data_IF_171921819914
#
_entry.id   IF_171921819914
#
_cell.length_a   1.000
_cell.length_b   1.000
_cell.length_c   1.000
_cell.angle_alpha   90.00
_cell.angle_beta   90.00
_cell.angle_gamma   90.00
#
_symmetry.space_group_name_H-M   'P 1'
#
loop_
_entity.id
_entity.type
_entity.pdbx_description
1 polymer ?
#
# COMPACT_ATOMS: atom_id res chain seq x y z
N UNK A 1 5.62 -1.36 -7.16
CA UNK A 1 6.28 -2.07 -5.99
C UNK A 1 6.75 -3.11 -5.50
N UNK A 2 6.08 -4.54 -5.97
CA UNK A 2 6.97 -5.27 -5.58
C UNK A 2 8.17 -6.14 -6.55
N UNK A 3 8.71 -4.98 -7.59
CA UNK A 3 9.78 -5.25 -8.30
C UNK A 3 11.05 -4.30 -7.75
N UNK A 4 11.16 -3.62 -6.42
CA UNK A 4 11.97 -2.80 -5.89
C UNK A 4 12.53 -3.86 -5.16
N UNK A 5 14.42 -3.45 -5.89
CA UNK A 5 15.23 -4.03 -5.58
C UNK A 5 15.78 -3.72 -3.43
N UNK A 6 15.26 -2.91 -2.64
CA UNK A 6 15.13 -3.11 -1.61
C UNK A 6 14.94 -4.13 -0.77
N UNK A 7 14.21 -5.35 -1.29
CA UNK A 7 13.94 -6.39 -0.56
C UNK A 7 12.71 -6.26 0.14
N UNK A 8 12.05 -7.17 0.09
CA UNK A 8 10.77 -7.57 0.48
C UNK A 8 10.09 -7.98 2.32
N UNK A 9 11.28 -7.88 2.75
CA UNK A 9 11.28 -8.23 4.13
C UNK A 9 11.80 -6.91 5.00
N UNK A 10 12.19 -5.94 4.11
CA UNK A 10 12.86 -4.05 4.67
C UNK A 10 11.59 -3.53 4.55
N UNK A 11 10.34 -3.88 3.67
CA UNK A 11 9.20 -2.95 3.73
C UNK A 11 7.94 -3.76 3.87
N UNK A 12 6.89 -3.00 4.50
CA UNK A 12 5.31 -3.33 3.90
C UNK A 12 4.67 -2.41 3.06
N UNK A 13 3.53 -3.06 2.95
CA UNK A 13 2.45 -2.98 2.00
C UNK A 13 1.15 -2.57 2.51
N UNK A 14 0.65 -1.71 2.48
CA UNK A 14 -0.40 -1.36 3.19
C UNK A 14 -2.00 -0.79 2.55
N UNK A 15 -2.37 -1.65 2.01
CA UNK A 15 -3.79 -1.09 1.00
C UNK A 15 -5.05 -0.86 1.77
N UNK A 16 -5.60 0.24 2.07
CA UNK A 16 -6.25 0.80 2.29
C UNK A 16 -7.97 0.97 1.10
N UNK A 17 -8.79 -0.24 1.87
CA UNK A 17 -9.63 -0.36 0.33
C UNK A 17 -10.98 0.32 0.55
N UNK A 18 -11.25 1.37 -0.40
CA UNK A 18 -12.49 2.05 -0.14
C UNK A 18 -13.82 1.15 -0.22
N UNK A 19 -14.02 0.10 -0.26
CA UNK A 19 -15.20 -0.33 -0.43
C UNK A 19 -15.44 -1.32 -1.95
N UNK A 20 -14.35 -1.12 -2.54
CA UNK A 20 -14.10 -2.36 -4.00
C UNK A 20 -15.02 -3.26 -4.64
N UNK A 21 -16.05 -3.26 -5.21
CA UNK A 21 -17.11 -3.81 -5.29
C UNK A 21 -16.46 -4.96 -6.92
N UNK A 22 -15.40 -4.38 -7.38
CA UNK A 22 -14.35 -5.67 -8.24
C UNK A 22 -13.35 -6.42 -8.46
N UNK A 23 -12.59 -6.72 -8.75
CA UNK A 23 -11.66 -7.56 -8.34
C UNK A 23 -10.36 -7.21 -7.72
N UNK A 24 -10.25 -5.87 -7.31
CA UNK A 24 -9.45 -5.31 -6.67
C UNK A 24 -8.96 -5.98 -5.39
N UNK A 25 -9.54 -6.27 -4.40
CA UNK A 25 -8.92 -6.67 -3.06
C UNK A 25 -8.54 -8.54 -3.93
N UNK A 26 -9.54 -9.01 -4.71
CA UNK A 26 -8.80 -10.88 -5.06
C UNK A 26 -7.53 -10.75 -5.79
N UNK A 27 -7.10 -9.24 -6.12
CA UNK A 27 -5.64 -8.90 -7.16
C UNK A 27 -4.69 -8.69 -6.09
N UNK A 28 -4.69 -8.09 -5.38
CA UNK A 28 -4.05 -7.30 -4.18
C UNK A 28 -4.08 -8.42 -3.12
N UNK A 29 -4.74 -9.97 -2.65
CA UNK A 29 -4.17 -10.90 -1.71
C UNK A 29 -3.43 -11.58 -2.22
N UNK A 30 -2.90 -11.29 -3.85
CA UNK A 30 -1.92 -12.74 -4.41
C UNK A 30 -0.72 -11.83 -4.17
N UNK A 31 -0.84 -11.07 -3.68
CA UNK A 31 0.76 -10.03 -3.30
C UNK A 31 0.75 -10.09 -1.62
N UNK A 32 2.14 -9.96 -1.34
CA UNK A 32 2.56 -9.74 0.32
C UNK A 32 1.80 -8.50 0.83
N UNK A 33 0.70 -8.47 1.04
CA UNK A 33 -0.17 -6.73 1.41
C UNK A 33 -0.66 -6.91 2.16
N UNK A 34 -0.97 -5.79 3.45
CA UNK A 34 -1.71 -5.97 4.62
C UNK A 34 -3.03 -5.41 3.51
N UNK A 35 -4.19 -5.87 4.19
CA UNK A 35 -5.30 -4.95 3.12
C UNK A 35 -6.64 -4.55 4.48
N UNK A 36 -6.85 -3.30 4.48
CA UNK A 36 -7.47 -3.04 5.34
C UNK A 36 -8.56 -2.08 5.09
N UNK A 37 -9.89 -2.23 5.41
CA UNK A 37 -10.98 -1.15 4.58
C UNK A 37 -11.52 0.07 5.42
N UNK A 38 -11.27 0.72 4.36
CA UNK A 38 -11.82 2.28 4.46
C UNK A 38 -13.04 2.22 4.11
N UNK A 39 -13.90 2.43 5.56
CA UNK A 39 -15.74 2.64 5.32
C UNK A 39 -15.66 3.47 5.17
N UNK A 40 -14.96 4.73 5.27
CA UNK A 40 -15.22 6.26 5.39
C UNK A 40 -15.67 6.25 3.74
N UNK A 41 -14.70 5.94 2.62
CA UNK A 41 -14.31 6.25 1.47
C UNK A 41 -13.93 7.22 1.30
N UNK A 42 -12.84 7.93 1.71
CA UNK A 42 -12.25 9.12 1.93
C UNK A 42 -11.36 8.93 2.31
N UNK A 43 -10.47 9.49 1.28
CA UNK A 43 -8.62 9.29 0.80
C UNK A 43 -8.03 9.36 2.28
N UNK A 44 -8.41 11.08 2.80
CA UNK A 44 -7.31 10.88 4.17
C UNK A 44 -7.86 10.48 4.90
N UNK A 45 -8.37 9.85 5.42
CA UNK A 45 -9.31 8.94 6.25
C UNK A 45 -8.80 7.38 5.88
N UNK A 46 -8.40 6.97 4.75
CA UNK A 46 -7.72 6.18 4.29
C UNK A 46 -6.24 6.16 4.70
N UNK A 47 -5.33 7.31 4.48
CA UNK A 47 -4.65 7.58 4.84
C UNK A 47 -4.08 7.61 6.02
N UNK A 48 -4.73 7.84 7.46
CA UNK A 48 -4.85 7.88 8.41
C UNK A 48 -4.84 6.61 9.12
N UNK A 49 -5.77 5.51 8.78
CA UNK A 49 -6.03 4.33 9.09
C UNK A 49 -4.55 3.34 8.14
N UNK A 50 -3.66 3.74 7.58
CA UNK A 50 -3.10 3.68 6.99
C UNK A 50 -1.27 3.91 7.75
N UNK A 51 -1.28 4.87 8.69
CA UNK A 51 -0.41 4.91 9.04
C UNK A 51 -0.65 4.50 10.81
N UNK A 52 -1.51 4.82 11.50
CA UNK A 52 -2.13 3.80 12.22
C UNK A 52 -1.44 2.32 12.44
N UNK A 53 -1.76 1.90 11.44
CA UNK A 53 -1.35 0.29 10.99
C UNK A 53 0.17 -0.07 10.66
N UNK A 54 0.92 1.08 10.36
CA UNK A 54 2.32 0.97 9.66
C UNK A 54 2.96 0.56 10.90
N UNK A 55 3.93 0.09 10.43
CA UNK A 55 5.13 -0.48 11.50
C UNK A 55 6.71 0.25 11.49
N UNK A 56 7.29 1.08 10.15
CA UNK A 56 8.22 1.32 9.44
C UNK A 56 8.17 2.80 9.91
N UNK A 57 9.82 3.27 10.12
CA UNK A 57 9.81 4.81 10.66
C UNK A 57 9.28 5.94 9.29
N UNK A 58 9.22 5.16 8.26
CA UNK A 58 9.26 5.92 7.15
C UNK A 58 8.02 5.69 6.46
N UNK A 59 6.76 6.47 6.18
CA UNK A 59 5.86 6.37 5.24
C UNK A 59 5.68 6.80 4.09
N UNK A 60 5.39 6.07 3.12
CA UNK A 60 5.34 6.63 1.86
C UNK A 60 3.75 6.17 1.21
N UNK A 61 3.12 7.49 0.47
CA UNK A 61 1.72 7.17 -0.08
C UNK A 61 1.67 7.20 -1.67
N UNK A 62 1.21 5.69 -2.24
CA UNK A 62 1.18 5.72 -3.48
C UNK A 62 -0.19 5.48 -4.20
N UNK A 63 -0.62 6.20 -5.14
CA UNK A 63 -2.06 5.98 -5.33
C UNK A 63 -2.20 4.99 -6.17
N UNK A 64 -3.33 3.79 -6.62
CA UNK A 64 -3.65 2.71 -7.40
C UNK A 64 -3.24 3.22 -8.65
N UNK A 65 -3.20 4.54 -9.13
CA UNK A 65 -3.18 3.76 -10.56
C UNK A 65 -1.84 4.55 -10.84
N UNK A 66 -1.04 4.59 -10.03
CA UNK A 66 1.04 4.96 -9.45
C UNK A 66 1.15 3.98 -10.15
N UNK A 67 2.73 4.06 -10.83
CA UNK A 67 3.84 2.89 -10.61
C UNK A 67 5.24 3.72 -10.34
N UNK A 68 5.69 2.94 -9.45
CA UNK A 68 7.01 3.57 -9.22
C UNK A 68 8.21 3.05 -10.72
N UNK A 69 8.77 3.97 -11.17
CA UNK A 69 9.67 3.68 -12.49
C UNK A 69 11.21 3.05 -11.99
N UNK A 70 11.44 3.68 -10.70
CA UNK A 70 13.05 3.18 -10.25
C UNK A 70 12.45 2.26 -9.52
N UNK A 71 13.34 1.02 -9.73
CA UNK A 71 14.05 -0.18 -8.91
C UNK A 71 14.48 -0.35 -8.01
N UNK A 72 14.91 1.40 -7.79
CA UNK A 72 15.95 1.85 -6.12
C UNK A 72 15.36 2.82 -5.36
N UNK A 73 13.80 3.26 -5.88
CA UNK A 73 13.01 4.53 -5.18
C UNK A 73 13.25 4.19 -3.66
N UNK A 74 13.10 3.09 -3.03
CA UNK A 74 12.80 2.47 -1.50
C UNK A 74 14.15 2.68 -1.22
N UNK A 75 15.39 3.24 -2.16
CA UNK A 75 16.43 3.31 -1.44
C UNK A 75 17.57 4.70 -1.32
N UNK A 76 17.80 5.20 0.07
CA UNK A 76 18.44 6.14 -0.04
C UNK A 76 19.54 6.12 -0.36
#
# INVERSE_FOLDING_TARGET
MFSQSYGEDNYEVIIIDGGSIDRTVEICKKFKTKILPNTYKIEEKGRVIGIENSKGDIIAFIDADNFLVDKDFLKS
#
